data_IF_503398397921
#
_entry.id   IF_503398397921
#
_cell.length_a   1.000
_cell.length_b   1.000
_cell.length_c   1.000
_cell.angle_alpha   90.00
_cell.angle_beta   90.00
_cell.angle_gamma   90.00
#
_symmetry.space_group_name_H-M   'P 1'
#
loop_
_entity.id
_entity.type
_entity.pdbx_description
1 polymer ?
#
# COMPACT_ATOMS: atom_id res chain seq x y z
N UNK A 1 23.87 3.91 -25.32
CA UNK A 1 23.97 2.25 -24.55
C UNK A 1 22.87 1.55 -25.25
N UNK A 2 22.63 0.58 -25.62
CA UNK A 2 21.01 0.09 -25.83
C UNK A 2 20.88 -0.32 -24.99
N UNK A 3 19.63 0.19 -24.39
CA UNK A 3 18.66 0.19 -23.39
C UNK A 3 18.03 -1.33 -23.20
N UNK A 4 18.16 -2.19 -22.31
CA UNK A 4 17.88 -3.52 -21.61
C UNK A 4 15.98 -3.39 -22.45
N UNK A 5 15.08 -4.14 -23.36
CA UNK A 5 13.82 -4.40 -23.59
C UNK A 5 13.02 -5.75 -23.06
N UNK A 6 12.14 -5.63 -22.56
CA UNK A 6 11.05 -6.55 -21.46
C UNK A 6 9.35 -6.02 -22.72
N UNK A 7 8.80 -7.26 -22.88
CA UNK A 7 7.83 -6.99 -22.96
C UNK A 7 6.65 -6.38 -21.78
N UNK A 8 6.69 -6.22 -20.82
CA UNK A 8 6.37 -6.13 -19.15
C UNK A 8 7.89 -5.65 -18.63
N UNK A 9 7.41 -4.31 -17.91
CA UNK A 9 8.11 -3.83 -16.59
C UNK A 9 7.03 -3.62 -15.33
N UNK A 10 7.00 -4.58 -14.45
CA UNK A 10 6.56 -4.68 -13.35
C UNK A 10 6.96 -3.52 -11.80
N UNK A 11 6.69 -2.69 -11.67
CA UNK A 11 7.13 -1.46 -10.68
C UNK A 11 7.12 -1.80 -9.25
N UNK A 12 7.94 -2.10 -8.60
CA UNK A 12 7.64 -2.86 -6.51
C UNK A 12 6.82 -4.15 -6.94
N UNK A 13 7.96 -5.03 -5.57
CA UNK A 13 8.22 -6.40 -5.40
C UNK A 13 7.08 -6.92 -4.41
N UNK A 14 6.40 -6.20 -4.04
CA UNK A 14 5.11 -6.23 -2.67
C UNK A 14 4.19 -7.50 -3.12
N UNK A 15 3.08 -7.57 -2.50
CA UNK A 15 2.03 -8.56 -2.42
C UNK A 15 1.57 -8.31 -3.88
N UNK A 16 1.30 -7.16 -4.60
CA UNK A 16 0.45 -6.54 -6.02
C UNK A 16 1.81 -6.87 -7.24
N UNK A 17 2.62 -6.53 -6.75
CA UNK A 17 3.98 -6.30 -8.07
C UNK A 17 4.23 -8.37 -8.38
N UNK A 18 4.02 -8.92 -6.89
CA UNK A 18 4.59 -10.40 -6.99
C UNK A 18 2.80 -11.16 -7.76
N UNK A 19 1.77 -10.88 -7.43
CA UNK A 19 0.89 -11.60 -7.97
C UNK A 19 0.49 -11.19 -9.59
N UNK A 20 0.96 -9.90 -9.54
CA UNK A 20 0.84 -9.76 -11.23
C UNK A 20 2.06 -10.35 -11.46
N UNK A 21 3.01 -10.69 -11.49
CA UNK A 21 4.46 -11.11 -11.89
C UNK A 21 4.40 -12.33 -12.46
N UNK A 22 3.31 -13.25 -11.18
CA UNK A 22 2.87 -14.84 -11.12
C UNK A 22 1.96 -15.01 -12.50
N UNK A 23 0.92 -13.92 -12.38
CA UNK A 23 0.08 -14.45 -13.56
C UNK A 23 0.77 -13.87 -14.68
N UNK A 24 1.62 -13.27 -14.94
CA UNK A 24 2.13 -12.23 -16.40
C UNK A 24 3.09 -13.27 -16.73
N UNK A 25 3.97 -14.18 -15.91
CA UNK A 25 5.18 -15.59 -16.33
C UNK A 25 3.79 -16.76 -16.89
N UNK A 26 3.17 -16.90 -16.31
CA UNK A 26 1.69 -17.79 -16.22
C UNK A 26 1.72 -18.21 -17.94
N UNK A 27 1.64 -16.83 -18.11
CA UNK A 27 0.85 -16.17 -19.86
C UNK A 27 2.24 -16.09 -20.64
N UNK A 28 3.47 -16.66 -20.28
CA UNK A 28 4.60 -16.33 -21.54
C UNK A 28 5.02 -15.13 -21.75
N UNK A 29 4.52 -14.01 -20.76
CA UNK A 29 4.98 -13.04 -20.72
C UNK A 29 6.95 -12.86 -20.72
N UNK A 30 7.55 -11.90 -21.16
CA UNK A 30 8.55 -11.87 -21.14
C UNK A 30 8.44 -9.99 -19.84
N UNK A 31 9.25 -10.62 -18.81
CA UNK A 31 8.70 -9.56 -17.61
C UNK A 31 9.90 -9.43 -16.48
N UNK A 32 10.18 -8.19 -16.62
CA UNK A 32 10.85 -8.13 -14.92
C UNK A 32 9.98 -7.52 -14.04
N UNK A 33 10.81 -7.40 -13.16
CA UNK A 33 10.09 -6.88 -11.19
C UNK A 33 10.87 -5.83 -10.83
N UNK A 34 10.68 -4.50 -10.61
CA UNK A 34 11.79 -3.91 -9.99
C UNK A 34 10.88 -3.75 -9.16
N UNK A 35 11.93 -4.03 -7.63
CA UNK A 35 11.97 -3.95 -6.26
C UNK A 35 13.19 -2.68 -5.53
N UNK A 36 12.66 -1.57 -5.48
CA UNK A 36 13.84 -0.74 -4.58
C UNK A 36 14.28 -0.45 -3.49
N UNK A 37 13.56 -2.01 -2.41
CA UNK A 37 14.58 -2.32 -1.43
C UNK A 37 15.38 -3.46 -1.96
N UNK A 38 16.42 -3.83 -1.21
CA UNK A 38 17.76 -4.86 -0.96
C UNK A 38 16.94 -6.08 -1.17
N UNK A 39 16.15 -6.33 -0.38
CA UNK A 39 15.53 -7.38 -0.25
C UNK A 39 14.04 -7.30 -0.09
N UNK A 40 13.33 -8.31 -1.02
CA UNK A 40 11.97 -8.71 -1.36
C UNK A 40 11.20 -9.18 0.32
N UNK A 41 10.08 -8.41 0.45
CA UNK A 41 9.88 -8.64 1.88
C UNK A 41 9.88 -7.61 2.82
N UNK A 42 11.05 -6.34 2.53
CA UNK A 42 11.54 -5.48 3.31
C UNK A 42 10.21 -4.33 3.93
N UNK A 43 9.30 -3.89 2.84
CA UNK A 43 8.42 -3.47 2.73
C UNK A 43 7.65 -3.62 3.85
N UNK A 44 7.58 -4.86 4.29
CA UNK A 44 6.72 -5.05 5.80
C UNK A 44 8.14 -5.54 6.75
N UNK A 45 8.89 -6.07 6.09
CA UNK A 45 9.74 -6.28 7.66
C UNK A 45 10.41 -5.35 8.18
N UNK A 46 10.42 -3.78 7.91
CA UNK A 46 10.82 -2.43 7.72
C UNK A 46 9.66 -1.71 9.02
N UNK A 47 8.55 -2.23 8.66
CA UNK A 47 7.24 -2.03 9.74
C UNK A 47 7.67 -2.10 11.30
N UNK A 48 6.96 -1.35 12.05
CA UNK A 48 6.83 -1.58 13.46
C UNK A 48 7.32 -2.97 14.30
N UNK A 49 7.78 -3.17 14.68
CA UNK A 49 7.93 -5.34 15.52
C UNK A 49 6.78 -5.32 15.87
N UNK A 50 6.07 -4.43 16.49
CA UNK A 50 4.72 -5.14 16.81
C UNK A 50 3.11 -5.21 15.94
N UNK A 51 3.79 -5.23 15.14
CA UNK A 51 2.83 -5.17 13.78
C UNK A 51 2.12 -6.31 13.32
N UNK A 52 1.16 -6.68 13.59
CA UNK A 52 0.40 -7.78 13.28
C UNK A 52 -0.92 -7.33 12.16
N UNK A 53 -0.91 -8.19 11.21
CA UNK A 53 -2.13 -8.26 10.01
C UNK A 53 -3.59 -8.37 11.00
N UNK A 54 -4.54 -7.35 9.92
CA UNK A 54 -5.91 -7.81 10.73
C UNK A 54 -7.00 -8.43 9.91
N UNK A 55 -6.35 -9.29 8.87
CA UNK A 55 -6.49 -10.32 8.31
C UNK A 55 -5.94 -11.63 8.81
N UNK A 56 -7.01 -12.61 9.04
CA UNK A 56 -5.87 -13.62 8.90
C UNK A 56 -5.49 -14.57 8.17
N UNK A 57 -4.54 -15.61 8.67
CA UNK A 57 -3.76 -16.25 7.29
C UNK A 57 -4.35 -17.18 6.14
N UNK A 58 -6.05 -17.35 6.48
CA UNK A 58 -6.88 -18.02 5.57
C UNK A 58 -6.70 -16.86 3.95
N UNK A 59 -6.77 -15.46 4.51
CA UNK A 59 -6.80 -14.60 3.81
C UNK A 59 -5.78 -13.91 3.00
N UNK A 60 -5.22 -14.27 3.78
CA UNK A 60 -3.40 -13.71 3.59
C UNK A 60 -2.26 -14.31 2.36
N UNK A 61 -3.07 -15.37 1.89
CA UNK A 61 -2.37 -15.78 0.22
C UNK A 61 -2.34 -15.33 -0.36
N UNK A 62 -1.45 -15.65 -1.45
CA UNK A 62 -1.29 -14.58 -2.54
C UNK A 62 -1.34 -16.26 -4.19
N UNK A 63 -1.68 -15.97 -5.33
CA UNK A 63 -2.26 -16.55 -6.70
C UNK A 63 -1.13 -18.05 -6.14
N UNK A 64 -1.92 -18.97 -5.99
CA UNK A 64 -0.74 -20.32 -6.25
C UNK A 64 -0.36 -20.64 -5.02
N UNK A 65 -0.58 -19.63 -4.04
CA UNK A 65 0.53 -20.45 -2.79
C UNK A 65 -0.34 -19.71 -0.56
N UNK A 66 -1.24 -20.26 -0.81
CA UNK A 66 -1.70 -19.77 0.62
C UNK A 66 -0.71 -19.61 1.69
N UNK A 67 -1.00 -18.81 2.59
CA UNK A 67 -0.47 -18.14 4.04
C UNK A 67 0.21 -19.38 4.54
N UNK A 68 1.39 -19.58 4.96
CA UNK A 68 1.96 -20.88 5.67
C UNK A 68 1.67 -20.90 7.35
N UNK A 69 0.43 -20.65 7.67
CA UNK A 69 -0.09 -20.20 9.38
C UNK A 69 -1.55 -21.03 9.64
N UNK A 70 -1.73 -20.98 10.92
CA UNK A 70 -3.21 -21.86 11.24
C UNK A 70 -4.49 -20.81 10.57
N UNK A 71 -5.23 -21.37 10.13
CA UNK A 71 -6.30 -20.64 9.08
C UNK A 71 -6.66 -19.21 9.97
N UNK A 72 -6.87 -19.29 11.01
CA UNK A 72 -7.56 -18.09 11.73
C UNK A 72 -6.59 -17.44 12.80
N UNK A 73 -4.79 -17.87 12.61
CA UNK A 73 -4.08 -16.79 13.03
C UNK A 73 -4.22 -15.38 12.49
N UNK A 74 -3.65 -14.72 13.19
CA UNK A 74 -3.16 -13.62 12.38
C UNK A 74 -1.69 -13.16 12.58
N UNK A 75 -0.86 -13.11 11.15
CA UNK A 75 0.32 -12.96 10.70
C UNK A 75 1.28 -12.17 11.62
N UNK A 76 2.51 -12.09 11.82
CA UNK A 76 3.19 -10.54 11.91
C UNK A 76 3.58 -9.93 10.92
N UNK A 77 4.02 -8.86 10.87
CA UNK A 77 4.45 -7.91 9.50
C UNK A 77 6.15 -8.68 8.97
N UNK A 78 6.84 -9.20 9.93
CA UNK A 78 7.87 -9.79 9.69
C UNK A 78 8.06 -11.62 9.14
N UNK A 79 6.28 -12.21 9.37
CA UNK A 79 6.00 -13.25 8.84
C UNK A 79 5.17 -13.11 7.44
N UNK A 80 4.74 -11.57 7.09
CA UNK A 80 4.68 -11.46 5.99
C UNK A 80 5.31 -11.12 4.96
N UNK A 81 6.35 -10.43 6.29
CA UNK A 81 7.79 -10.17 4.85
C UNK A 81 8.47 -11.93 4.15
N UNK A 82 8.23 -12.45 5.13
CA UNK A 82 9.06 -13.88 5.21
C UNK A 82 7.80 -14.37 3.85
N UNK A 83 6.65 -14.62 3.95
CA UNK A 83 5.75 -15.14 3.08
C UNK A 83 6.11 -14.75 1.84
N UNK A 84 6.29 -13.44 1.33
CA UNK A 84 6.36 -12.60 -0.33
C UNK A 84 7.80 -13.11 -0.32
N UNK A 85 8.79 -13.07 0.16
CA UNK A 85 9.97 -13.34 -0.19
C UNK A 85 10.10 -14.83 -0.51
N UNK A 86 9.55 -15.84 -0.24
CA UNK A 86 9.37 -17.02 -0.23
C UNK A 86 8.52 -17.50 -1.73
N UNK A 87 7.40 -16.48 -1.56
CA UNK A 87 6.52 -16.52 -2.47
C UNK A 87 7.40 -16.31 -3.97
N UNK A 88 8.28 -15.02 -3.86
CA UNK A 88 8.87 -15.01 -5.07
C UNK A 88 9.45 -15.65 -5.68
N UNK A 89 10.53 -16.53 -4.45
CA UNK A 89 11.41 -17.64 -5.30
C UNK A 89 10.92 -19.01 -5.15
N UNK A 90 9.61 -19.07 -5.25
CA UNK A 90 8.80 -20.22 -5.23
C UNK A 90 7.88 -20.72 -6.37
N UNK A 91 7.64 -19.46 -6.90
CA UNK A 91 6.98 -18.91 -7.95
C UNK A 91 8.22 -18.49 -9.05
N UNK A 92 9.27 -18.55 -8.82
CA UNK A 92 10.30 -18.13 -10.07
C UNK A 92 10.29 -17.27 -10.71
N UNK A 93 10.36 -16.11 -9.34
CA UNK A 93 9.66 -14.68 -10.55
C UNK A 93 10.85 -13.87 -10.42
N UNK A 94 11.04 -13.24 -12.32
CA UNK A 94 11.93 -12.43 -12.27
C UNK A 94 12.61 -11.15 -11.51
N UNK A 95 12.26 -10.98 -10.21
CA UNK A 95 12.87 -9.62 -9.53
C UNK A 95 14.20 -9.11 -9.46
N UNK A 96 14.53 -8.17 -9.66
CA UNK A 96 15.40 -7.34 -9.73
C UNK A 96 15.04 -6.46 -7.77
N UNK A 97 15.95 -7.07 -7.39
CA UNK A 97 15.74 -6.18 -6.17
C UNK A 97 16.99 -4.55 -6.14
N UNK A 98 17.25 -3.83 -5.26
CA UNK A 98 18.29 -2.88 -4.98
C UNK A 98 17.68 -1.54 -6.47
N UNK A 99 16.74 -1.39 -7.17
CA UNK A 99 16.22 -0.52 -8.56
C UNK A 99 15.33 -0.02 -8.13
N UNK A 100 15.76 1.10 -7.78
CA UNK A 100 14.15 2.37 -7.53
C UNK A 100 14.33 3.28 -8.86
N UNK A 101 13.04 2.66 -9.13
CA UNK A 101 12.36 3.76 -10.87
C UNK A 101 11.86 5.04 -10.05
N UNK A 102 12.64 5.97 -10.85
CA UNK A 102 12.83 6.96 -10.52
C UNK A 102 11.41 7.94 -11.67
N UNK A 103 11.74 6.95 -12.55
CA UNK A 103 11.02 7.82 -13.65
C UNK A 103 10.16 6.92 -14.86
N UNK A 104 9.22 6.91 -15.19
CA UNK A 104 8.55 6.40 -16.32
C UNK A 104 7.92 7.16 -17.67
N UNK A 105 8.25 6.78 -18.65
CA UNK A 105 7.72 8.20 -19.94
C UNK A 105 7.39 7.50 -20.47
N UNK A 106 6.69 7.67 -21.96
CA UNK A 106 5.79 7.03 -23.53
C UNK A 106 7.01 7.45 -24.06
N UNK A 107 6.90 6.12 -24.56
CA UNK A 107 8.09 6.51 -26.09
C UNK A 107 6.99 7.39 -27.31
N UNK A 108 7.98 8.37 -28.06
CA UNK A 108 7.11 8.44 -29.83
C UNK A 108 6.92 7.36 -30.27
N UNK A 109 7.48 6.00 -30.54
CA UNK A 109 7.46 5.03 -31.15
C UNK A 109 6.65 4.02 -30.11
N UNK A 110 5.99 4.23 -29.17
CA UNK A 110 5.44 2.96 -28.26
C UNK A 110 5.81 2.18 -27.29
N UNK A 111 4.96 2.49 -26.30
CA UNK A 111 5.90 1.73 -25.39
C UNK A 111 6.20 2.87 -24.43
N UNK A 112 7.04 2.25 -23.35
CA UNK A 112 7.85 3.06 -22.30
C UNK A 112 9.25 2.85 -22.10
N UNK A 113 9.58 4.20 -21.48
CA UNK A 113 10.97 4.02 -20.94
C UNK A 113 10.57 4.12 -19.45
N UNK A 114 11.50 3.29 -18.71
CA UNK A 114 11.78 2.97 -17.48
C UNK A 114 13.28 3.57 -16.80
N UNK A 115 13.49 5.16 -15.94
CA UNK A 115 15.04 5.34 -15.61
C UNK A 115 14.81 5.07 -14.24
N UNK A 116 15.79 4.64 -13.63
CA UNK A 116 16.45 3.61 -12.83
C UNK A 116 17.47 5.20 -12.19
N UNK A 117 17.38 5.07 -10.77
CA UNK A 117 18.55 5.75 -9.90
C UNK A 117 19.81 5.63 -10.11
N UNK A 118 19.96 4.32 -10.77
CA UNK A 118 21.56 3.71 -10.80
C UNK A 118 22.11 4.56 -12.62
N UNK A 119 20.87 5.01 -12.98
CA UNK A 119 21.52 5.50 -14.24
C UNK A 119 20.86 4.89 -15.25
N UNK A 120 20.14 3.32 -14.94
CA UNK A 120 19.95 2.36 -16.25
C UNK A 120 18.66 3.01 -16.95
N UNK A 121 17.93 2.51 -17.85
CA UNK A 121 17.17 2.73 -18.77
C UNK A 121 16.64 1.73 -19.54
N UNK A 122 15.30 0.79 -19.26
CA UNK A 122 14.68 -0.30 -19.54
C UNK A 122 13.73 0.22 -20.68
N UNK A 123 13.81 -0.75 -21.86
CA UNK A 123 12.63 -0.43 -22.34
C UNK A 123 11.84 -1.23 -22.16
N UNK A 124 9.99 -0.76 -22.42
CA UNK A 124 9.26 -1.84 -22.29
C UNK A 124 8.11 -1.59 -23.20
N UNK A 125 7.54 -2.67 -23.40
CA UNK A 125 6.04 -2.38 -24.26
C UNK A 125 4.45 -2.04 -23.87
N UNK A 126 5.15 -2.63 -22.06
CA UNK A 126 4.04 -2.44 -21.37
C UNK A 126 4.43 -1.89 -19.91
N UNK A 127 3.95 -1.33 -19.07
CA UNK A 127 4.28 -0.42 -17.44
C UNK A 127 3.38 -1.11 -16.77
N UNK A 128 3.60 -2.03 -15.44
CA UNK A 128 2.44 -2.13 -14.26
C UNK A 128 2.94 -1.93 -12.88
N UNK A 129 2.36 -0.23 -12.56
CA UNK A 129 2.70 0.43 -11.42
C UNK A 129 2.12 0.15 -10.38
N UNK A 130 2.67 -0.62 -9.28
CA UNK A 130 2.51 -1.70 -8.03
C UNK A 130 2.61 -0.95 -7.04
N UNK A 131 3.56 -0.11 -6.50
CA UNK A 131 3.89 0.55 -5.17
C UNK A 131 2.81 0.78 -4.50
N UNK A 132 1.85 0.87 -5.10
CA UNK A 132 0.43 1.36 -3.89
C UNK A 132 0.38 2.75 -3.71
N UNK A 133 0.20 3.24 -2.72
CA UNK A 133 -0.02 4.21 -2.53
C UNK A 133 0.36 5.20 -1.44
N UNK A 134 1.24 4.37 -0.49
CA UNK A 134 1.80 4.56 0.76
C UNK A 134 3.22 4.46 1.28
N UNK A 135 4.04 5.42 -0.07
CA UNK A 135 5.41 5.43 0.27
C UNK A 135 6.12 6.29 0.47
N UNK A 136 5.21 7.92 0.33
CA UNK A 136 5.78 9.15 0.93
C UNK A 136 4.64 9.61 2.20
N UNK A 137 5.72 9.59 3.45
CA UNK A 137 5.10 9.74 4.50
C UNK A 137 4.78 11.17 4.73
N UNK A 138 3.63 11.37 5.58
CA UNK A 138 2.84 12.71 5.36
C UNK A 138 3.11 13.04 6.94
N UNK A 139 4.03 14.42 7.18
CA UNK A 139 4.32 14.85 8.38
C UNK A 139 3.70 16.64 8.55
N UNK A 140 2.74 17.07 8.96
CA UNK A 140 2.44 18.05 9.01
C UNK A 140 3.48 19.41 8.86
N UNK A 141 3.36 20.43 8.46
CA UNK A 141 4.28 21.57 8.05
C UNK A 141 4.71 22.15 8.81
N UNK A 142 4.35 22.65 9.96
CA UNK A 142 4.55 22.57 11.17
C UNK A 142 5.41 21.84 12.29
N UNK A 143 5.34 20.68 11.84
CA UNK A 143 6.22 20.05 12.49
C UNK A 143 7.78 20.14 13.09
N UNK A 144 8.24 21.26 11.68
CA UNK A 144 9.52 21.92 11.96
C UNK A 144 10.05 23.03 13.01
N UNK A 145 8.63 23.68 13.40
CA UNK A 145 8.45 24.51 14.53
C UNK A 145 8.69 24.12 16.04
N UNK A 146 8.33 22.55 16.08
CA UNK A 146 8.09 21.84 17.68
C UNK A 146 10.23 22.12 17.97
N UNK A 147 9.80 22.47 18.91
CA UNK A 147 11.55 22.53 19.92
C UNK A 147 12.05 20.98 19.39
N UNK A 148 13.29 21.49 19.00
CA UNK A 148 14.25 20.39 18.17
C UNK A 148 14.19 19.35 19.48
N UNK A 149 14.58 19.48 20.86
CA UNK A 149 14.63 18.51 21.92
C UNK A 149 13.35 17.51 21.85
N UNK A 150 11.80 17.84 21.44
CA UNK A 150 11.08 16.95 20.94
C UNK A 150 11.61 15.80 20.08
N UNK A 151 11.78 14.63 20.19
CA UNK A 151 11.71 13.28 19.41
C UNK A 151 10.65 13.15 18.32
N UNK A 152 10.42 13.21 17.17
CA UNK A 152 9.66 13.52 16.19
C UNK A 152 9.80 12.27 14.90
N UNK A 153 8.68 11.08 15.39
CA UNK A 153 9.32 10.36 14.53
C UNK A 153 7.93 9.97 13.63
N UNK A 154 8.13 9.08 12.27
CA UNK A 154 6.82 9.46 11.41
C UNK A 154 6.59 7.46 11.93
N UNK A 155 5.08 7.04 11.44
CA UNK A 155 4.89 5.22 11.84
C UNK A 155 5.85 4.21 10.52
N UNK A 156 6.19 5.24 9.62
CA UNK A 156 6.99 4.86 9.15
C UNK A 156 8.62 4.65 9.28
N UNK A 157 8.70 5.20 10.19
CA UNK A 157 10.25 4.79 10.31
C UNK A 157 10.42 4.28 12.13
N UNK A 158 9.19 3.88 12.83
CA UNK A 158 8.85 3.74 13.78
C UNK A 158 8.84 2.61 13.82
N UNK A 159 10.23 1.56 14.83
CA UNK A 159 10.75 0.11 15.25
C UNK A 159 9.86 -0.48 16.33
N UNK A 160 10.22 0.46 17.75
CA UNK A 160 9.63 0.00 18.91
C UNK A 160 9.84 1.06 19.83
N UNK A 161 9.14 1.17 21.22
CA UNK A 161 9.52 2.40 22.38
C UNK A 161 10.89 2.61 22.38
N UNK A 162 11.87 1.89 22.35
CA UNK A 162 13.40 1.99 22.45
C UNK A 162 14.07 3.25 21.48
N UNK A 163 13.55 3.98 20.90
CA UNK A 163 13.92 5.06 19.75
C UNK A 163 12.98 6.13 20.78
N UNK A 164 12.14 6.01 21.63
CA UNK A 164 11.71 7.51 22.39
C UNK A 164 12.60 7.85 23.19
N UNK A 165 12.61 8.93 23.57
CA UNK A 165 13.10 9.26 24.48
C UNK A 165 12.03 9.46 26.08
N UNK A 166 12.84 9.23 27.33
CA UNK A 166 11.68 9.30 28.11
C UNK A 166 10.99 10.64 28.51
N UNK A 167 9.48 10.18 28.85
CA UNK A 167 8.72 11.40 29.23
C UNK A 167 6.97 10.81 28.00
N UNK A 168 7.10 11.93 28.17
CA UNK A 168 5.13 11.50 27.56
C UNK A 168 5.44 11.69 25.89
N UNK A 169 3.88 10.69 25.50
CA UNK A 169 4.19 10.80 24.06
C UNK A 169 2.83 10.74 23.46
N UNK A 170 2.85 12.05 22.43
CA UNK A 170 2.01 12.23 21.88
C UNK A 170 2.19 11.61 20.44
N UNK A 171 0.71 10.59 20.09
CA UNK A 171 0.46 9.97 18.68
C UNK A 171 -0.68 11.00 18.10
N UNK A 172 -0.19 11.23 16.87
CA UNK A 172 -0.91 12.13 15.88
C UNK A 172 -1.75 10.65 14.60
N UNK A 173 -2.82 10.81 14.73
CA UNK A 173 -3.78 10.23 13.82
C UNK A 173 -4.42 9.19 14.15
N UNK A 174 -6.04 8.76 14.83
CA UNK A 174 -6.21 7.80 15.45
C UNK A 174 -7.03 6.78 14.71
N UNK A 175 -6.14 6.49 13.52
CA UNK A 175 -6.79 4.92 13.27
C UNK A 175 -5.99 3.83 13.10
N UNK A 176 -5.37 3.11 12.40
CA UNK A 176 -4.71 1.61 12.57
C UNK A 176 -3.16 2.23 13.27
N UNK A 177 -2.23 2.36 12.89
CA UNK A 177 -1.19 2.68 12.95
C UNK A 177 -1.47 3.09 14.16
N UNK A 178 -1.91 4.53 14.66
CA UNK A 178 -1.89 5.14 15.47
C UNK A 178 -2.40 4.69 16.93
N UNK A 179 -3.20 3.82 16.85
CA UNK A 179 -4.50 3.05 18.00
C UNK A 179 -3.34 2.35 18.52
N UNK A 180 -2.51 1.32 17.15
CA UNK A 180 -1.30 0.27 17.34
C UNK A 180 -0.13 0.84 18.82
N UNK A 181 0.17 2.38 17.99
CA UNK A 181 1.13 2.63 18.34
C UNK A 181 1.08 2.92 19.66
N UNK A 182 0.12 3.43 19.82
CA UNK A 182 -0.34 4.04 21.57
C UNK A 182 -0.70 3.11 22.28
N UNK A 183 -1.27 1.80 22.05
CA UNK A 183 -1.62 1.09 22.50
C UNK A 183 -0.13 0.30 23.27
N UNK A 184 1.01 0.33 22.42
CA UNK A 184 2.48 -0.40 22.74
C UNK A 184 3.18 0.46 23.57
N UNK A 185 3.23 2.12 22.85
CA UNK A 185 4.29 3.08 23.91
C UNK A 185 3.28 3.40 25.21
N UNK A 186 2.01 3.14 25.55
CA UNK A 186 1.25 3.50 26.74
C UNK A 186 2.32 2.28 27.57
N UNK A 187 2.56 1.13 27.77
CA UNK A 187 3.03 0.29 28.48
C UNK A 187 4.67 0.58 29.02
N UNK A 188 5.15 1.82 28.51
CA UNK A 188 6.24 2.64 28.89
C UNK A 188 6.06 4.08 29.45
N UNK A 189 5.62 4.74 28.36
CA UNK A 189 5.21 6.49 28.26
C UNK A 189 3.58 6.64 28.86
N UNK A 190 3.69 8.03 29.38
CA UNK A 190 2.42 8.63 29.43
C UNK A 190 1.59 8.96 27.81
N UNK A 191 0.65 8.50 27.00
CA UNK A 191 0.81 8.51 26.32
C UNK A 191 -0.38 9.14 25.71
N UNK A 192 -1.00 10.29 25.05
CA UNK A 192 -1.96 11.09 24.18
C UNK A 192 -2.10 10.44 22.62
N UNK A 193 -3.37 9.97 22.29
CA UNK A 193 -3.88 9.74 21.04
C UNK A 193 -4.61 10.96 20.39
N UNK A 194 -4.24 11.77 20.09
CA UNK A 194 -4.41 12.73 19.16
C UNK A 194 -5.43 12.75 17.47
N UNK A 195 -6.83 13.36 17.45
CA UNK A 195 -7.63 12.73 16.20
C UNK A 195 -8.82 12.52 16.14
N UNK A 196 -9.70 12.57 15.00
CA UNK A 196 -10.82 11.40 15.30
C UNK A 196 -10.83 10.18 15.10
N UNK A 197 -11.65 9.46 15.90
CA UNK A 197 -11.60 7.78 15.38
C UNK A 197 -12.82 7.74 14.83
N UNK A 198 -12.59 6.81 13.83
CA UNK A 198 -13.86 6.72 12.85
C UNK A 198 -14.64 5.84 12.73
N UNK A 199 -14.89 5.33 13.81
CA UNK A 199 -15.55 4.04 14.40
C UNK A 199 -14.89 2.95 14.44
N UNK A 200 -15.64 1.77 14.69
CA UNK A 200 -15.04 0.60 15.30
C UNK A 200 -15.92 -0.81 14.48
N UNK A 201 -15.08 -1.95 14.17
CA UNK A 201 -15.75 -2.83 13.55
C UNK A 201 -16.51 -3.62 14.81
N UNK A 202 -17.35 -3.76 15.05
CA UNK A 202 -18.77 -4.39 15.81
C UNK A 202 -18.22 -5.86 16.34
N UNK A 203 -17.32 -6.36 15.44
CA UNK A 203 -16.58 -7.79 16.39
C UNK A 203 -15.30 -7.26 16.52
N UNK A 204 -14.98 -8.70 17.99
CA UNK A 204 -13.58 -8.97 17.99
C UNK A 204 -13.10 -9.80 17.37
N UNK A 205 -11.38 -9.32 16.85
CA UNK A 205 -10.38 -11.06 16.59
C UNK A 205 -10.29 -11.79 17.04
N UNK A 206 -10.33 -12.95 17.03
CA UNK A 206 -9.92 -14.29 17.67
C UNK A 206 -11.42 -15.25 18.30
N UNK A 207 -12.35 -14.00 18.48
CA UNK A 207 -13.46 -14.62 19.00
C UNK A 207 -14.55 -14.98 18.09
N UNK A 208 -15.66 -16.00 18.33
CA UNK A 208 -16.43 -16.56 17.66
C UNK A 208 -17.02 -15.80 16.42
N UNK A 209 -17.33 -14.75 17.09
CA UNK A 209 -17.83 -13.42 15.69
C UNK A 209 -16.65 -13.37 14.92
N UNK A 210 -15.56 -13.00 15.54
CA UNK A 210 -15.16 -12.77 14.18
C UNK A 210 -14.63 -13.51 13.54
N UNK A 211 -14.57 -14.94 13.57
CA UNK A 211 -14.43 -16.01 12.72
C UNK A 211 -15.41 -16.33 11.78
N UNK A 212 -16.48 -16.31 11.74
CA UNK A 212 -17.89 -15.77 11.55
C UNK A 212 -17.69 -14.53 10.65
N UNK A 213 -17.16 -13.56 10.64
CA UNK A 213 -16.81 -12.33 10.06
C UNK A 213 -16.18 -12.58 8.92
N UNK A 214 -14.46 -13.17 9.44
CA UNK A 214 -13.91 -13.21 8.62
C UNK A 214 -13.80 -14.23 6.88
N UNK A 215 -15.32 -15.31 7.47
CA UNK A 215 -15.72 -15.97 6.26
C UNK A 215 -16.59 -14.94 5.49
N UNK A 216 -17.31 -14.39 5.45
CA UNK A 216 -18.76 -13.55 4.72
C UNK A 216 -17.90 -12.23 4.41
N UNK A 217 -17.07 -11.22 5.14
CA UNK A 217 -16.45 -10.07 4.83
C UNK A 217 -15.62 -9.97 3.35
N UNK A 218 -15.22 -11.07 3.63
CA UNK A 218 -14.17 -11.24 1.62
C UNK A 218 -14.67 -11.15 0.71
N UNK A 219 -16.39 -11.79 1.05
CA UNK A 219 -17.16 -12.08 -0.03
C UNK A 219 -18.08 -10.91 -1.06
N UNK A 220 -17.87 -9.86 0.41
CA UNK A 220 -18.78 -8.69 0.57
C UNK A 220 -17.58 -7.60 -0.44
N UNK A 221 -16.40 -7.17 0.70
CA UNK A 221 -15.39 -6.89 -0.60
C UNK A 221 -14.88 -6.82 -1.72
N UNK A 222 -14.94 -8.33 -1.95
CA UNK A 222 -15.00 -8.86 -3.14
C UNK A 222 -15.77 -8.61 -4.68
N UNK A 223 -16.73 -8.75 -3.77
CA UNK A 223 -18.15 -8.88 -4.66
C UNK A 223 -19.82 -7.64 -4.58
N UNK A 224 -19.50 -7.40 -3.34
CA UNK A 224 -20.73 -6.38 -2.62
C UNK A 224 -20.25 -4.49 -2.93
N UNK A 225 -18.88 -4.59 -2.83
CA UNK A 225 -18.27 -3.24 -2.15
C UNK A 225 -17.27 -3.38 -3.48
N UNK A 226 -18.34 -2.96 -4.76
CA UNK A 226 -17.65 -2.49 -6.46
C UNK A 226 -18.16 -1.29 -7.46
N UNK A 227 -17.81 -0.84 -7.91
CA UNK A 227 -17.79 -0.16 -9.04
C UNK A 227 -18.77 -0.49 -9.40
N UNK A 228 -19.14 -1.25 -9.69
CA UNK A 228 -20.45 -1.92 -10.58
C UNK A 228 -21.76 -2.04 -9.76
N UNK A 229 -21.74 -1.70 -8.22
CA UNK A 229 -22.77 -1.56 -7.12
C UNK A 229 -22.89 0.06 -6.91
N UNK A 230 -23.80 0.27 -6.54
CA UNK A 230 -24.31 1.93 -6.23
C UNK A 230 -23.72 1.75 -4.52
N UNK A 231 -23.70 0.90 -3.72
CA UNK A 231 -23.05 1.19 -2.24
C UNK A 231 -21.54 1.62 -2.64
N UNK A 232 -20.82 0.32 -3.65
CA UNK A 232 -19.50 0.47 -3.76
C UNK A 232 -19.34 1.69 -4.59
N UNK A 233 -19.78 2.44 -4.97
CA UNK A 233 -19.16 3.60 -5.88
C UNK A 233 -19.72 4.78 -4.96
N UNK A 234 -20.23 4.83 -4.02
CA UNK A 234 -20.79 6.32 -2.69
C UNK A 234 -19.51 5.92 -1.79
N UNK A 235 -19.25 5.04 -1.66
CA UNK A 235 -17.81 4.31 -0.64
C UNK A 235 -16.95 4.16 -0.94
N UNK A 236 -16.26 4.70 -2.25
CA UNK A 236 -15.29 4.71 -2.88
C UNK A 236 -14.26 5.98 -2.77
N UNK A 237 -14.66 7.35 -2.81
CA UNK A 237 -14.19 8.36 -2.26
C UNK A 237 -13.84 8.17 -1.04
N UNK A 238 -14.32 8.01 0.07
CA UNK A 238 -14.04 7.77 1.43
C UNK A 238 -13.04 6.51 1.70
N UNK A 239 -12.82 5.81 0.86
CA UNK A 239 -11.68 5.00 1.84
C UNK A 239 -10.09 5.75 1.04
N UNK A 240 -10.65 6.48 -0.06
CA UNK A 240 -9.17 7.23 -0.73
C UNK A 240 -8.89 8.31 0.41
N UNK A 241 -10.05 9.28 0.87
CA UNK A 241 -9.43 9.88 1.41
C UNK A 241 -9.16 10.09 3.15
N UNK A 242 -9.58 8.73 3.56
CA UNK A 242 -10.06 8.79 4.89
C UNK A 242 -9.65 7.77 5.99
N UNK A 243 -9.63 7.90 7.25
CA UNK A 243 -8.95 6.67 8.21
C UNK A 243 -10.08 5.57 8.28
N UNK A 244 -9.57 4.78 8.20
CA UNK A 244 -10.69 3.30 8.29
C UNK A 244 -11.26 3.13 10.61
N UNK A 245 -11.79 2.86 10.42
CA UNK A 245 -12.83 1.93 11.81
C UNK A 245 -11.32 1.21 12.08
N UNK A 246 -11.36 1.65 14.21
CA UNK A 246 -10.07 0.43 14.58
C UNK A 246 -11.00 -1.00 14.44
N UNK A 247 -9.92 -2.01 14.22
CA UNK A 247 -10.20 -3.06 13.94
C UNK A 247 -9.71 -3.99 14.95
N UNK A 248 -8.57 -4.07 15.07
CA UNK A 248 -7.48 -5.08 16.39
C UNK A 248 -7.76 -4.28 17.69
N UNK A 249 -6.86 -3.23 17.85
CA UNK A 249 -7.21 -2.01 18.97
C UNK A 249 -8.15 -1.39 18.79
N UNK A 250 -8.89 -1.28 20.43
CA UNK A 250 -10.24 -0.59 20.31
C UNK A 250 -10.19 0.63 21.53
N UNK A 251 -10.71 1.58 21.46
CA UNK A 251 -11.20 2.52 22.48
C UNK A 251 -11.06 1.78 23.87
N UNK A 252 -11.98 0.63 24.22
CA UNK A 252 -11.40 -0.38 25.49
C UNK A 252 -10.27 -0.34 25.63
N UNK A 253 -9.24 -1.15 24.50
CA UNK A 253 -8.33 -1.05 25.05
C UNK A 253 -7.10 -0.40 25.21
N UNK A 254 -7.38 0.89 24.64
CA UNK A 254 -6.53 2.49 24.93
C UNK A 254 -6.82 2.57 25.95
N UNK A 255 -8.13 2.77 26.50
CA UNK A 255 -8.55 3.58 28.39
C UNK A 255 -7.82 2.47 28.93
N UNK A 256 -7.82 1.32 28.94
CA UNK A 256 -7.58 -0.07 29.80
C UNK A 256 -5.80 0.27 29.85
N UNK A 257 -5.26 0.66 28.54
CA UNK A 257 -4.15 1.12 28.79
C UNK A 257 -3.15 2.55 29.44
N UNK A 258 -4.07 2.91 29.89
CA UNK A 258 -4.17 4.44 30.11
C UNK A 258 -3.32 5.57 28.91
N UNK A 259 -4.35 5.28 27.71
CA UNK A 259 -4.12 6.26 26.81
C UNK A 259 -5.20 7.46 26.78
N UNK A 260 -4.69 8.44 26.94
CA UNK A 260 -5.46 10.03 27.08
C UNK A 260 -5.88 10.11 25.43
N UNK A 261 -7.39 9.83 24.95
CA UNK A 261 -8.06 9.64 24.04
C UNK A 261 -8.47 11.41 23.41
N UNK A 262 -7.72 12.14 22.48
CA UNK A 262 -7.57 13.29 22.70
C UNK A 262 -8.78 13.70 21.08
N UNK A 263 -9.83 13.93 21.05
CA UNK A 263 -10.53 13.91 19.86
C UNK A 263 -10.20 15.17 19.24
N UNK A 264 -9.98 16.06 19.40
CA UNK A 264 -9.61 17.43 18.72
C UNK A 264 -7.81 16.86 18.10
N UNK A 265 -7.79 18.05 17.11
CA UNK A 265 -6.53 17.48 16.24
C UNK A 265 -5.63 18.53 16.47
N UNK A 266 -4.11 18.00 16.68
CA UNK A 266 -2.82 18.42 16.63
C UNK A 266 -2.91 19.18 15.18
N UNK A 267 -2.64 20.91 15.25
CA UNK A 267 -3.20 21.61 14.47
C UNK A 267 -1.46 22.59 14.31
N UNK A 268 -0.33 23.06 15.45
CA UNK A 268 0.46 23.72 14.91
C UNK A 268 1.25 23.76 16.14
N UNK A 269 2.05 24.99 16.55
CA UNK A 269 2.64 24.90 17.54
C UNK A 269 2.77 26.06 18.28
N UNK A 270 2.64 26.13 19.63
CA UNK A 270 2.83 27.25 20.64
C UNK A 270 3.77 26.92 21.25
N UNK A 271 4.68 28.13 21.66
CA UNK A 271 6.30 28.50 22.63
C UNK A 271 7.22 26.67 22.22
N UNK A 272 7.02 26.21 21.20
CA UNK A 272 8.01 25.05 21.03
C UNK A 272 7.02 23.36 21.23
N UNK A 273 5.56 23.86 21.70
CA UNK A 273 5.03 22.53 21.61
C UNK A 273 3.63 22.63 20.98
N UNK A 274 3.22 21.35 20.65
CA UNK A 274 1.94 20.86 19.94
C UNK A 274 1.07 21.95 20.36
N UNK A 275 -0.05 22.04 19.49
CA UNK A 275 -1.10 22.83 19.88
C UNK A 275 -2.08 21.95 19.32
N UNK A 276 -3.46 22.11 19.82
CA UNK A 276 -4.59 21.52 19.28
C UNK A 276 -5.83 22.46 18.79
N UNK A 277 -6.45 21.64 18.34
CA UNK A 277 -7.37 22.46 17.54
C UNK A 277 -8.84 22.97 18.58
N UNK A 278 -8.63 22.49 19.57
CA UNK A 278 -9.64 22.73 20.82
C UNK A 278 -8.54 24.12 21.76
N UNK A 279 -7.21 24.43 21.44
CA UNK A 279 -6.46 25.31 21.93
C UNK A 279 -5.55 24.62 23.53
N UNK A 280 -5.72 23.43 23.54
CA UNK A 280 -4.65 22.76 24.54
C UNK A 280 -3.16 22.58 23.97
N UNK A 281 -2.37 22.63 24.46
CA UNK A 281 -1.15 22.50 24.23
C UNK A 281 -0.71 21.73 25.43
N UNK A 282 0.27 20.68 24.64
CA UNK A 282 0.91 19.10 25.33
C UNK A 282 1.87 19.38 25.33
N UNK A 283 2.26 19.46 26.32
CA UNK A 283 3.56 18.72 27.19
C UNK A 283 4.31 17.76 27.16
N UNK A 284 5.02 16.93 26.26
CA UNK A 284 5.33 15.93 25.34
C UNK A 284 6.33 16.32 24.81
N UNK A 285 7.66 14.93 25.32
CA UNK A 285 8.83 14.43 24.80
C UNK A 285 8.83 13.88 23.61
N UNK A 286 7.64 13.30 22.76
CA UNK A 286 8.07 12.53 22.18
C UNK A 286 6.79 12.91 20.86
N UNK A 287 6.82 12.60 19.70
CA UNK A 287 5.58 12.79 18.85
C UNK A 287 6.21 11.49 17.77
N UNK A 288 5.05 10.96 17.68
CA UNK A 288 4.83 9.79 16.66
C UNK A 288 3.63 10.07 15.51
N UNK A 289 4.21 10.71 14.43
CA UNK A 289 3.14 10.77 13.41
C UNK A 289 2.42 9.57 12.73
N UNK A 290 1.72 9.49 13.16
CA UNK A 290 0.29 8.23 12.48
C UNK A 290 -0.48 8.96 11.61
N UNK A 291 0.11 9.77 10.62
CA UNK A 291 -0.88 10.80 9.44
C UNK A 291 -0.80 10.66 8.52
N UNK A 292 -0.48 9.15 7.90
CA UNK A 292 -1.07 8.50 6.72
C UNK A 292 0.51 8.93 5.64
N UNK A 293 -0.22 8.88 4.33
CA UNK A 293 0.60 8.78 3.30
C UNK A 293 0.45 9.58 2.21
N UNK A 294 1.14 10.47 1.56
CA UNK A 294 0.30 10.92 0.08
C UNK A 294 0.78 10.21 -1.04
N UNK A 295 -0.07 10.01 -1.54
CA UNK A 295 -0.15 9.36 -3.24
C UNK A 295 1.38 10.23 -4.26
N UNK A 296 1.95 9.91 -4.99
CA UNK A 296 2.65 10.49 -5.83
C UNK A 296 2.83 9.64 -6.94
N UNK A 297 2.52 10.16 -8.23
CA UNK A 297 2.46 9.51 -9.38
C UNK A 297 2.74 10.04 -10.66
N UNK A 298 3.49 11.56 -9.80
CA UNK A 298 4.06 12.54 -10.95
C UNK A 298 5.33 11.95 -11.49
N UNK A 299 5.81 10.80 -11.47
CA UNK A 299 7.30 10.08 -11.91
C UNK A 299 7.12 9.36 -12.93
N UNK A 300 5.60 9.06 -13.58
CA UNK A 300 4.84 8.62 -14.36
C UNK A 300 4.34 9.75 -15.22
N UNK A 301 5.08 9.71 -16.48
CA UNK A 301 4.74 10.56 -17.85
C UNK A 301 4.01 10.21 -19.03
N UNK A 302 2.95 10.92 -19.38
CA UNK A 302 1.90 11.53 -18.93
C UNK A 302 1.62 11.04 -17.57
N UNK A 303 0.73 11.90 -16.51
CA UNK A 303 0.51 10.93 -15.46
C UNK A 303 -1.11 11.42 -15.17
N UNK A 304 -1.26 10.07 -15.36
CA UNK A 304 -2.85 10.24 -15.83
C UNK A 304 -3.91 10.64 -14.61
N UNK A 305 -4.15 11.45 -14.20
CA UNK A 305 -4.53 11.95 -12.39
C UNK A 305 -5.77 12.11 -12.21
N UNK A 306 -6.63 11.84 -11.41
CA UNK A 306 -7.84 12.20 -11.35
C UNK A 306 -7.63 13.35 -10.04
N UNK A 307 -8.56 14.15 -10.30
CA UNK A 307 -9.01 15.26 -8.99
C UNK A 307 -8.38 15.02 -7.83
N UNK A 308 -8.35 13.67 -7.25
CA UNK A 308 -8.11 13.45 -5.60
C UNK A 308 -6.61 12.71 -6.14
N UNK A 309 -5.58 13.24 -6.97
CA UNK A 309 -4.59 12.29 -7.14
C UNK A 309 -4.27 10.98 -7.36
N UNK A 310 -5.55 10.55 -7.69
CA UNK A 310 -5.07 9.10 -8.37
C UNK A 310 -5.10 8.68 -9.71
N UNK A 311 -4.55 7.32 -9.95
CA UNK A 311 -4.90 7.38 -11.28
C UNK A 311 -6.06 6.85 -11.69
N UNK A 312 -6.22 8.01 -12.83
CA UNK A 312 -7.57 7.79 -13.65
C UNK A 312 -7.60 6.39 -14.63
N UNK A 313 -7.72 5.13 -13.95
CA UNK A 313 -8.21 4.18 -14.92
C UNK A 313 -9.25 2.98 -14.09
N UNK A 314 -9.74 2.13 -14.98
CA UNK A 314 -10.74 1.45 -15.19
C UNK A 314 -10.25 0.30 -14.57
N UNK A 315 -10.07 -0.50 -13.64
CA UNK A 315 -9.57 -1.65 -12.73
C UNK A 315 -7.93 -1.77 -13.03
N UNK A 316 -7.30 -0.60 -13.19
CA UNK A 316 -6.17 -0.87 -13.23
C UNK A 316 -5.81 -0.38 -14.79
N UNK A 317 -6.63 -0.49 -15.84
CA UNK A 317 -6.65 0.09 -17.06
C UNK A 317 -6.63 1.00 -17.33
N UNK A 318 -5.14 1.88 -17.99
CA UNK A 318 -5.03 3.58 -18.03
C UNK A 318 -5.60 3.50 -19.44
N UNK A 319 -6.97 4.13 -20.28
CA UNK A 319 -7.54 4.39 -21.55
C UNK A 319 -6.94 5.36 -22.27
N UNK A 320 -6.00 6.47 -21.49
CA UNK A 320 -5.56 7.45 -22.25
C UNK A 320 -3.79 7.46 -22.57
N UNK A 321 -3.36 6.46 -21.71
CA UNK A 321 -2.16 5.45 -21.41
C UNK A 321 -1.96 4.37 -22.36
N UNK A 322 -1.94 4.11 -23.59
CA UNK A 322 -2.01 2.16 -23.84
C UNK A 322 -0.63 1.67 -23.54
N UNK A 323 -0.64 0.43 -23.00
CA UNK A 323 -0.25 -0.09 -21.90
C UNK A 323 0.57 0.41 -20.64
N UNK A 324 -0.07 1.64 -19.88
CA UNK A 324 0.29 1.65 -18.46
C UNK A 324 -1.24 0.69 -18.05
N UNK A 325 -0.52 0.61 -17.00
CA UNK A 325 -1.19 -0.05 -15.91
C UNK A 325 -0.78 0.22 -14.31
N UNK A 326 -2.31 0.09 -13.66
CA UNK A 326 -1.97 0.23 -11.78
C UNK A 326 -2.89 -1.15 -11.10
N UNK A 327 -1.95 -1.81 -10.18
CA UNK A 327 -2.91 -2.56 -9.47
C UNK A 327 -2.29 -2.53 -8.19
N UNK A 328 -3.49 -2.52 -7.21
CA UNK A 328 -3.18 -2.30 -5.57
C UNK A 328 -3.46 -1.07 -5.15
N UNK A 329 -4.58 -0.48 -5.81
CA UNK A 329 -4.80 0.98 -5.72
C UNK A 329 -5.93 1.11 -4.82
N UNK A 330 -5.96 2.01 -3.79
CA UNK A 330 -7.05 2.39 -2.95
C UNK A 330 -8.48 2.15 -3.82
N UNK A 331 -9.30 1.15 -3.38
CA UNK A 331 -10.84 1.06 -4.11
C UNK A 331 -10.59 1.06 -5.71
N UNK A 332 -9.67 0.40 -6.19
CA UNK A 332 -9.31 0.37 -7.82
C UNK A 332 -10.62 -0.27 -8.65
N UNK A 333 -10.98 -1.51 -8.00
CA UNK A 333 -11.85 -1.84 -8.42
C UNK A 333 -13.26 -2.38 -7.42
N UNK A 334 -12.97 -2.92 -6.38
CA UNK A 334 -13.64 -3.13 -5.28
C UNK A 334 -13.14 -2.56 -4.13
N UNK A 335 -13.35 -2.81 -3.13
CA UNK A 335 -12.94 -2.22 -1.61
C UNK A 335 -11.74 -3.86 -1.32
N UNK A 336 -11.87 -4.48 -1.61
CA UNK A 336 -10.60 -5.67 -1.51
C UNK A 336 -9.40 -5.25 -2.36
N UNK A 337 -9.64 -4.61 -3.75
CA UNK A 337 -8.58 -3.91 -4.22
C UNK A 337 -7.10 -3.62 -3.50
N UNK A 338 -7.29 -2.83 -2.37
CA UNK A 338 -5.78 -2.87 -1.99
C UNK A 338 -5.61 -3.58 -0.34
N UNK A 339 -6.13 -4.79 -0.45
CA UNK A 339 -5.84 -5.90 0.34
C UNK A 339 -5.26 -7.09 -0.07
N UNK A 340 -4.51 -7.96 0.38
CA UNK A 340 -3.97 -8.67 0.36
C UNK A 340 -4.79 -9.47 -0.20
N UNK A 341 -5.96 -10.03 0.46
CA UNK A 341 -6.79 -10.82 0.30
C UNK A 341 -7.61 -10.68 -1.92
N UNK A 342 -7.37 -9.67 -2.26
CA UNK A 342 -8.04 -9.00 -3.18
C UNK A 342 -7.12 -8.74 -4.43
N UNK A 343 -6.11 -8.64 -4.42
CA UNK A 343 -4.70 -8.29 -5.39
C UNK A 343 -4.71 -9.61 -6.20
N UNK A 344 -4.77 -10.57 -5.80
CA UNK A 344 -4.99 -11.35 -7.07
C UNK A 344 -6.11 -11.38 -8.19
N UNK A 345 -7.45 -11.24 -7.83
CA UNK A 345 -8.11 -10.75 -8.69
C UNK A 345 -8.01 -9.71 -9.78
N UNK A 346 -7.36 -8.65 -9.55
CA UNK A 346 -6.95 -7.62 -9.96
C UNK A 346 -5.90 -7.52 -10.94
N UNK A 347 -4.82 -8.34 -9.98
CA UNK A 347 -3.56 -8.77 -10.85
C UNK A 347 -4.11 -9.45 -12.54
N UNK A 348 -4.64 -10.39 -11.94
CA UNK A 348 -5.17 -11.78 -13.04
C UNK A 348 -5.85 -11.02 -14.50
N UNK A 349 -7.03 -9.55 -13.86
CA UNK A 349 -7.56 -9.03 -15.01
C UNK A 349 -6.66 -8.13 -15.65
N UNK A 350 -5.18 -7.78 -15.08
CA UNK A 350 -4.30 -6.61 -15.83
C UNK A 350 -4.08 -7.49 -16.45
N UNK A 351 -3.06 -8.89 -15.94
CA UNK A 351 -2.37 -9.81 -16.74
C UNK A 351 -3.34 -10.24 -18.65
N UNK A 352 -4.32 -10.68 -18.15
CA UNK A 352 -5.19 -11.00 -19.08
C UNK A 352 -5.25 -10.02 -19.98
N UNK A 353 -5.71 -8.61 -19.92
CA UNK A 353 -5.37 -7.23 -20.79
C UNK A 353 -3.99 -7.01 -21.34
N UNK A 354 -3.14 -7.21 -20.80
CA UNK A 354 -1.88 -7.53 -21.27
C UNK A 354 -1.52 -8.12 -22.55
N UNK A 355 -1.96 -9.90 -22.17
CA UNK A 355 -1.77 -10.67 -22.97
C UNK A 355 -2.85 -10.56 -24.51
N UNK A 356 -3.87 -10.01 -23.73
CA UNK A 356 -5.24 -9.63 -25.04
C UNK A 356 -4.37 -8.44 -26.24
N UNK A 357 -3.75 -7.08 -25.28
CA UNK A 357 -2.87 -6.14 -25.97
C UNK A 357 -1.57 -6.88 -26.66
N UNK A 358 -0.92 -7.46 -26.53
CA UNK A 358 0.31 -8.47 -27.25
C UNK A 358 -0.32 -9.44 -28.54
N UNK A 359 -1.08 -9.92 -28.60
CA UNK A 359 -1.62 -10.62 -29.18
C UNK A 359 -2.28 -9.50 -30.63
N UNK A 360 -2.79 -8.82 -30.23
CA UNK A 360 -3.34 -7.60 -31.37
C UNK A 360 -2.29 -7.39 -32.08
N UNK A 361 -0.95 -6.66 -31.26
CA UNK A 361 0.28 -6.06 -31.76
C UNK A 361 0.60 -7.40 -32.38
N UNK A 362 0.76 -8.61 -32.12
CA UNK A 362 1.65 -9.81 -33.07
C UNK A 362 0.68 -9.54 -34.58
N UNK A 363 -0.08 -9.82 -34.27
CA UNK A 363 -1.17 -9.89 -35.34
C UNK A 363 -1.58 -9.13 -36.46
N UNK A 364 -1.40 -7.72 -35.75
CA UNK A 364 -1.20 -6.34 -37.13
C UNK A 364 -0.20 -6.55 -37.54
N UNK A 365 0.90 -6.76 -36.64
CA UNK A 365 2.45 -6.72 -37.36
C UNK A 365 2.82 -8.18 -38.41
N UNK A 366 2.01 -9.00 -38.30
CA UNK A 366 2.19 -9.82 -39.20
C UNK A 366 1.27 -9.78 -40.71
N UNK A 367 0.04 -9.46 -40.53
CA UNK A 367 -0.73 -8.57 -41.87
C UNK A 367 -0.40 -7.55 -42.40
N UNK A 368 0.90 -6.44 -41.69
CA UNK A 368 1.52 -5.67 -42.61
C UNK A 368 2.77 -6.52 -43.57
N UNK A 369 3.58 -7.45 -42.97
CA UNK A 369 4.44 -8.18 -43.77
C UNK A 369 3.97 -9.09 -44.87
N UNK A 370 3.13 -9.10 -44.82
CA UNK A 370 2.27 -9.99 -45.72
C UNK A 370 1.27 -9.34 -47.03
N UNK A 371 1.30 -7.93 -46.78
CA UNK A 371 0.86 -6.71 -47.38
C UNK A 371 1.75 -6.33 -48.28
N UNK A 372 3.24 -6.60 -48.05
CA UNK A 372 4.46 -5.65 -48.81
C UNK A 372 5.09 -7.22 -49.96
N UNK A 373 4.49 -7.91 -50.03
CA UNK A 373 4.94 -9.29 -51.01
C UNK A 373 4.33 -9.04 -52.40
N UNK A 374 2.84 -8.47 -52.38
CA UNK A 374 2.30 -8.48 -53.89
C UNK A 374 2.94 -7.87 -55.16
#
# INVERSE_FOLDING_TARGET
MMSEHFDTVVIGAGQAGLATGYHLTRQGADVVILESRARVGDVWRERYDSLQLYSPAIGDGLPGMAFPAPRFSYPTGTQMADFIESYAQSMALPVRTGVFVERVRARTDGGYLVDTADGQQLAADQVVVTTGGHHRPFVPAFAGDLDPDIVQIHSAGYRNASQLQDGPVLVVGASHSGADLALEVASAHQTHLSGRIHGEIPYTLGRPSGYLATLFIPFVFKHGLTLRTPIGRRLAPSVRQGGGPLIRVKRAHLKAAGVELIEARTVGVQDGLPVLDDGRVLDVRNVLWCTGYREDYRWVEPAPLDEDGFPRSYRGVVDDAPGLYFVGLPFQYAFASMLILGVGRDSAYVARHISSHRRSRQGTGAGALRAGQV
#
